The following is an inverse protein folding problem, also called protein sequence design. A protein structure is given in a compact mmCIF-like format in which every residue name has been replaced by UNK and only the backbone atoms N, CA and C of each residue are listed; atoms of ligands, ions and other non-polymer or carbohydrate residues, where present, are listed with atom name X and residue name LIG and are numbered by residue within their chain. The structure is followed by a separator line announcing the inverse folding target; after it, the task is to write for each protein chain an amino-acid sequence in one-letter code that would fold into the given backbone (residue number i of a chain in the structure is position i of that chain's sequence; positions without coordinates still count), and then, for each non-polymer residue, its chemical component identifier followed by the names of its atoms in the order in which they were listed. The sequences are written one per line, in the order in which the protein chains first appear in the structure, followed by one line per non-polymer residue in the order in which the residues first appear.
data_IF_440536376978
#
_entry.id   IF_440536376978
#
_cell.length_a   1.000
_cell.length_b   1.000
_cell.length_c   1.000
_cell.angle_alpha   90.00
_cell.angle_beta   90.00
_cell.angle_gamma   90.00
#
_symmetry.space_group_name_H-M   'P 1'
#
loop_
_entity.id
_entity.type
_entity.pdbx_description
1 polymer ?
#
# COMPACT_ATOMS: atom_id res chain seq x y z
N UNK A 1 10.28 -6.57 -29.36
CA UNK A 1 11.27 -5.44 -29.18
C UNK A 1 11.05 -5.75 -27.52
N UNK A 2 12.71 -5.43 -26.84
CA UNK A 2 12.36 -5.71 -25.12
C UNK A 2 11.96 -4.08 -24.53
N UNK A 3 11.34 -4.46 -24.13
CA UNK A 3 10.73 -3.03 -23.03
C UNK A 3 9.49 -2.90 -22.41
N UNK A 4 9.21 -2.25 -21.38
CA UNK A 4 8.05 -1.98 -20.79
C UNK A 4 6.85 -0.73 -21.73
N UNK A 5 5.78 -0.75 -22.29
CA UNK A 5 4.88 0.35 -22.66
C UNK A 5 3.88 0.49 -21.94
N UNK A 6 3.32 1.59 -21.80
CA UNK A 6 1.96 2.06 -20.65
C UNK A 6 2.33 3.66 -20.45
N UNK A 7 1.61 3.97 -19.06
CA UNK A 7 1.43 4.70 -18.78
C UNK A 7 1.20 4.71 -17.36
N UNK A 8 2.01 5.84 -16.27
CA UNK A 8 1.52 5.94 -15.26
C UNK A 8 1.20 6.85 -14.38
N UNK A 9 0.09 7.02 -14.07
CA UNK A 9 -1.15 7.64 -13.72
C UNK A 9 -0.77 8.41 -12.45
N UNK A 10 -0.54 9.62 -12.21
CA UNK A 10 -0.40 10.25 -10.92
C UNK A 10 -0.99 11.56 -10.50
N UNK A 11 -1.56 10.69 -9.73
CA UNK A 11 -3.18 11.26 -8.79
C UNK A 11 -2.81 12.94 -8.52
N UNK A 12 -3.12 14.03 -8.13
CA UNK A 12 -2.87 14.87 -7.68
C UNK A 12 -3.40 15.29 -6.10
N UNK A 13 -3.98 13.32 -5.51
CA UNK A 13 -3.69 13.48 -4.26
C UNK A 13 -2.41 12.81 -3.39
N UNK A 14 -2.61 12.38 -2.35
CA UNK A 14 -1.38 11.58 -1.57
C UNK A 14 -1.62 10.26 -2.41
N UNK A 15 -1.95 10.03 -2.39
CA UNK A 15 -2.14 8.26 -3.32
C UNK A 15 -0.56 8.09 -4.44
N UNK A 16 -0.43 7.24 -3.73
CA UNK A 16 0.84 6.31 -5.01
C UNK A 16 0.23 6.59 -6.36
N UNK A 17 2.00 6.78 -7.15
CA UNK A 17 1.53 6.48 -8.27
C UNK A 17 0.96 5.26 -9.17
N UNK A 18 0.08 5.20 -9.97
CA UNK A 18 -0.25 4.02 -10.50
C UNK A 18 0.38 3.40 -11.64
N UNK A 19 1.28 2.78 -12.14
CA UNK A 19 1.96 2.26 -12.91
C UNK A 19 1.28 0.93 -13.80
N UNK A 20 0.95 1.43 -14.99
CA UNK A 20 -0.15 0.95 -16.22
C UNK A 20 1.35 0.46 -16.98
N UNK A 21 1.88 -0.66 -17.21
CA UNK A 21 3.31 -1.20 -17.69
C UNK A 21 3.24 -2.30 -18.18
N UNK A 22 2.82 -2.40 -19.37
CA UNK A 22 2.88 -4.21 -19.93
C UNK A 22 4.10 -4.09 -21.24
N UNK A 23 4.29 -5.57 -20.96
CA UNK A 23 5.39 -6.24 -22.38
C UNK A 23 4.52 -6.63 -23.29
N UNK A 24 5.44 -6.54 -24.42
CA UNK A 24 4.69 -7.20 -25.41
C UNK A 24 3.93 -8.52 -25.71
N UNK A 25 3.79 -8.93 -24.48
CA UNK A 25 2.79 -9.90 -24.70
C UNK A 25 1.22 -9.81 -23.62
N UNK A 26 1.15 -8.51 -23.06
CA UNK A 26 0.05 -7.49 -22.73
C UNK A 26 0.22 -8.19 -20.97
N UNK A 27 1.26 -9.02 -20.21
CA UNK A 27 1.12 -8.66 -19.30
C UNK A 27 1.86 -7.75 -18.65
N UNK A 28 1.50 -7.33 -17.19
CA UNK A 28 1.45 -6.00 -16.39
C UNK A 28 2.78 -6.26 -15.66
N UNK A 29 3.27 -5.73 -15.06
CA UNK A 29 4.71 -5.88 -14.18
C UNK A 29 4.74 -4.52 -13.73
N UNK A 30 5.22 -4.55 -12.06
CA UNK A 30 5.80 -3.55 -11.43
C UNK A 30 6.76 -2.82 -11.83
N UNK A 31 6.79 -1.75 -11.40
CA UNK A 31 8.04 -0.76 -11.44
C UNK A 31 9.22 -1.46 -10.76
N UNK A 32 9.49 -2.52 -9.82
CA UNK A 32 10.18 -3.38 -9.44
C UNK A 32 10.79 -4.19 -10.62
N UNK A 33 10.26 -4.68 -11.51
CA UNK A 33 11.04 -5.34 -12.75
C UNK A 33 11.75 -4.54 -13.54
N UNK A 34 11.54 -3.26 -13.31
CA UNK A 34 12.34 -2.06 -14.02
C UNK A 34 13.80 -1.90 -13.33
N UNK A 35 13.68 -1.67 -11.73
CA UNK A 35 14.70 -1.45 -10.59
C UNK A 35 15.38 -2.34 -10.38
N UNK A 36 14.99 -3.58 -10.72
CA UNK A 36 15.75 -5.15 -10.00
C UNK A 36 16.61 -5.61 -11.28
N UNK A 37 16.40 -5.04 -12.34
CA UNK A 37 16.44 -5.56 -13.77
C UNK A 37 16.28 -7.12 -14.11
N UNK A 38 14.76 -6.51 -14.77
CA UNK A 38 14.06 -8.00 -15.25
C UNK A 38 14.84 -9.57 -14.95
N UNK A 39 14.74 -9.89 -13.83
CA UNK A 39 14.64 -11.51 -13.20
C UNK A 39 14.25 -12.26 -13.89
N UNK A 40 14.52 -13.47 -13.94
CA UNK A 40 13.81 -14.70 -14.42
C UNK A 40 12.25 -15.00 -13.80
N UNK A 41 12.01 -14.06 -12.94
CA UNK A 41 11.19 -14.37 -11.95
C UNK A 41 10.14 -12.72 -11.90
N UNK A 42 9.63 -12.95 -13.28
CA UNK A 42 8.96 -11.13 -13.02
C UNK A 42 7.79 -10.80 -11.81
N UNK A 43 7.68 -9.75 -11.13
CA UNK A 43 6.39 -9.39 -10.79
C UNK A 43 5.70 -8.97 -11.49
N UNK A 44 4.45 -9.87 -12.00
CA UNK A 44 3.19 -9.89 -12.98
C UNK A 44 2.06 -8.75 -12.22
N UNK A 45 2.01 -8.19 -11.00
CA UNK A 45 1.18 -7.47 -10.42
C UNK A 45 1.57 -6.02 -9.66
N UNK A 46 0.87 -5.33 -9.73
CA UNK A 46 0.79 -3.96 -9.48
C UNK A 46 0.46 -3.77 -7.65
N UNK A 47 1.01 -3.39 -7.21
CA UNK A 47 0.58 -2.97 -5.59
C UNK A 47 0.29 -1.21 -5.08
N UNK A 48 -0.51 -0.44 -4.97
CA UNK A 48 -0.58 0.67 -5.16
C UNK A 48 -1.33 0.93 -3.66
N UNK A 49 -0.32 1.77 -2.71
CA UNK A 49 -1.12 2.09 -1.80
C UNK A 49 -2.60 3.49 -1.68
N UNK A 50 -3.50 3.53 -0.63
CA UNK A 50 -4.18 4.04 -1.38
C UNK A 50 -4.73 4.72 -0.05
N UNK A 51 -4.22 4.17 1.33
CA UNK A 51 -4.98 4.45 2.59
C UNK A 51 -4.46 5.90 3.16
N UNK A 52 -3.56 6.43 2.32
CA UNK A 52 -3.09 8.36 2.41
C UNK A 52 -3.79 8.81 1.97
N UNK A 53 -4.75 8.48 0.72
CA UNK A 53 -5.38 9.54 0.19
C UNK A 53 -6.89 9.69 0.99
N UNK A 54 -7.62 10.75 0.34
CA UNK A 54 -8.82 10.97 0.84
C UNK A 54 -9.92 9.21 0.60
N UNK A 55 -10.75 9.44 0.97
CA UNK A 55 -11.80 8.23 0.60
C UNK A 55 -12.11 8.48 -0.80
N UNK A 56 -12.46 9.44 -1.22
CA UNK A 56 -13.09 9.40 -2.55
C UNK A 56 -12.16 9.56 -3.35
N UNK A 57 -10.75 9.83 -3.41
CA UNK A 57 -9.96 9.20 -4.13
C UNK A 57 -9.87 7.98 -4.69
N UNK A 58 -9.59 7.13 -3.32
CA UNK A 58 -9.60 5.33 -3.79
C UNK A 58 -11.25 5.19 -4.37
N UNK A 59 -12.19 5.90 -4.43
CA UNK A 59 -13.05 5.56 -4.98
C UNK A 59 -13.62 5.38 -6.38
N UNK A 60 -12.73 6.77 -6.50
CA UNK A 60 -12.43 7.17 -8.17
C UNK A 60 -11.41 6.28 -8.52
N UNK A 61 -10.47 5.70 -8.26
CA UNK A 61 -9.33 4.86 -8.41
C UNK A 61 -10.26 3.69 -9.21
N UNK A 62 -11.22 3.32 -7.99
CA UNK A 62 -11.66 1.60 -8.14
C UNK A 62 -12.75 2.09 -9.21
N UNK A 63 -13.49 3.28 -9.55
CA UNK A 63 -14.50 3.67 -10.39
C UNK A 63 -13.93 3.58 -11.92
N UNK A 64 -12.28 4.08 -11.85
CA UNK A 64 -11.75 4.30 -13.15
C UNK A 64 -11.14 2.73 -13.81
N UNK A 65 -10.66 1.66 -12.59
CA UNK A 65 -10.33 0.45 -12.46
C UNK A 65 -11.20 -0.66 -13.10
N UNK A 66 -12.69 -0.16 -12.68
CA UNK A 66 -13.96 -0.89 -13.45
C UNK A 66 -14.18 -0.64 -14.81
N UNK A 67 -13.77 0.45 -14.98
CA UNK A 67 -13.97 1.43 -16.23
C UNK A 67 -12.85 0.65 -17.55
N UNK A 68 -11.57 0.72 -17.02
CA UNK A 68 -10.81 -0.60 -18.01
C UNK A 68 -11.10 -1.68 -18.02
N UNK A 69 -11.65 -2.24 -17.10
CA UNK A 69 -11.98 -3.30 -17.24
C UNK A 69 -12.84 -4.07 -17.92
N UNK A 70 -13.96 -3.06 -18.03
CA UNK A 70 -14.75 -3.22 -18.91
C UNK A 70 -14.61 -2.97 -20.16
N UNK A 71 -13.84 -2.03 -20.64
CA UNK A 71 -13.50 -1.52 -21.96
C UNK A 71 -12.26 -1.54 -22.98
N UNK A 72 -11.23 -1.89 -21.80
CA UNK A 72 -9.92 -1.88 -22.51
C UNK A 72 -8.99 -3.55 -21.99
N UNK A 73 -9.37 -3.99 -20.96
CA UNK A 73 -8.92 -4.71 -19.86
C UNK A 73 -9.50 -6.14 -19.20
N UNK A 74 -10.48 -6.82 -20.20
CA UNK A 74 -11.50 -7.28 -19.56
C UNK A 74 -10.81 -8.47 -18.32
N UNK A 75 -9.61 -9.03 -18.66
CA UNK A 75 -9.08 -10.06 -17.75
C UNK A 75 -7.58 -9.02 -16.57
N UNK A 76 -8.21 -7.89 -16.37
CA UNK A 76 -7.90 -7.25 -15.17
C UNK A 76 -8.01 -7.74 -14.27
N UNK A 77 -7.24 -8.41 -12.93
CA UNK A 77 -7.88 -9.11 -11.76
C UNK A 77 -7.25 -7.54 -10.92
N UNK A 78 -8.24 -7.28 -10.04
CA UNK A 78 -8.18 -6.44 -8.98
C UNK A 78 -8.55 -7.24 -7.49
N UNK A 79 -7.36 -6.92 -6.55
CA UNK A 79 -7.75 -6.95 -4.96
C UNK A 79 -7.48 -6.01 -4.51
N UNK A 80 -8.62 -5.32 -3.71
CA UNK A 80 -8.79 -4.25 -3.02
C UNK A 80 -8.94 -4.49 -1.74
N UNK A 81 -7.76 -4.36 -0.85
CA UNK A 81 -8.01 -4.54 0.69
C UNK A 81 -8.92 -3.37 1.07
N UNK A 82 -9.10 -2.49 1.00
CA UNK A 82 -10.08 -1.48 1.30
C UNK A 82 -12.14 -2.24 1.20
N UNK A 83 -11.88 -3.44 0.37
CA UNK A 83 -13.05 -4.09 -0.22
C UNK A 83 -14.33 -3.40 -0.75
N UNK A 84 -13.57 -2.29 -0.80
CA UNK A 84 -14.75 -1.19 -2.00
C UNK A 84 -14.71 -1.21 -3.27
N UNK A 85 -14.19 -2.56 -4.08
CA UNK A 85 -14.20 -2.99 -5.18
C UNK A 85 -15.29 -4.42 -5.35
N UNK A 86 -15.45 -4.85 -4.09
CA UNK A 86 -16.85 -5.99 -4.04
C UNK A 86 -17.90 -5.11 -3.43
N UNK A 87 -17.75 -4.34 -2.28
CA UNK A 87 -19.07 -4.23 -1.66
C UNK A 87 -19.91 -3.09 -2.23
N UNK A 88 -18.43 -1.95 -3.07
CA UNK A 88 -19.68 -0.52 -3.08
C UNK A 88 -19.76 0.11 -1.65
N UNK A 89 -19.54 -0.27 -0.70
CA UNK A 89 -19.64 0.22 0.49
C UNK A 89 -18.66 1.67 0.94
N UNK A 90 -18.85 2.92 0.44
CA UNK A 90 -18.06 3.91 0.78
C UNK A 90 -18.04 4.21 2.53
N UNK A 91 -19.18 3.94 2.97
CA UNK A 91 -18.58 4.34 5.02
C UNK A 91 -17.93 3.17 5.22
N UNK A 92 -17.62 1.58 4.88
CA UNK A 92 -16.80 0.79 5.39
C UNK A 92 -15.88 1.26 5.15
N UNK A 93 -15.40 1.02 3.65
CA UNK A 93 -14.26 2.22 3.30
C UNK A 93 -13.50 3.12 4.14
N UNK A 94 -14.51 4.21 4.65
CA UNK A 94 -13.70 5.33 5.38
C UNK A 94 -13.48 4.89 6.43
N UNK A 95 -14.57 4.04 7.20
CA UNK A 95 -14.17 3.52 8.43
C UNK A 95 -13.01 3.03 8.33
N UNK A 96 -12.55 2.28 7.66
CA UNK A 96 -11.35 1.43 7.28
C UNK A 96 -10.39 1.88 7.50
N UNK A 97 -9.62 3.12 6.78
CA UNK A 97 -9.09 4.61 6.37
C UNK A 97 -8.57 5.13 7.49
N UNK A 98 -9.47 5.53 8.00
CA UNK A 98 -9.59 6.24 9.50
C UNK A 98 -9.09 5.42 10.37
N UNK A 99 -9.60 3.92 10.88
CA UNK A 99 -9.13 3.13 11.94
C UNK A 99 -7.74 2.98 11.35
N UNK A 100 -7.46 2.59 10.56
CA UNK A 100 -5.89 2.06 9.92
C UNK A 100 -4.72 3.35 10.35
N UNK A 101 -5.24 4.43 9.86
CA UNK A 101 -4.88 5.58 10.24
C UNK A 101 -4.47 6.01 11.59
N UNK A 102 -5.68 6.00 12.54
CA UNK A 102 -5.38 6.06 13.66
C UNK A 102 -4.27 5.06 14.09
N UNK A 103 -4.22 4.03 13.98
CA UNK A 103 -3.28 2.67 14.13
C UNK A 103 -1.77 3.09 13.49
N UNK A 104 -1.81 3.29 12.69
CA UNK A 104 -0.43 3.71 12.46
C UNK A 104 0.10 5.20 12.66
N UNK A 105 -0.78 6.57 13.51
CA UNK A 105 -0.24 7.31 13.79
C UNK A 105 0.14 7.02 15.69
N UNK A 106 -0.94 6.26 16.04
CA UNK A 106 -0.79 6.03 17.49
C UNK A 106 0.27 4.80 17.82
N UNK A 107 1.00 4.34 17.07
CA UNK A 107 1.99 3.28 16.88
C UNK A 107 3.08 4.08 16.51
N UNK A 108 3.09 5.30 15.50
CA UNK A 108 4.36 6.09 14.99
C UNK A 108 4.95 6.73 16.58
N UNK A 109 3.46 7.31 16.98
CA UNK A 109 3.75 8.00 18.10
C UNK A 109 4.43 7.50 19.47
N UNK A 110 4.41 6.42 19.26
CA UNK A 110 4.93 5.30 20.58
C UNK A 110 5.93 5.10 20.36
N UNK A 111 6.21 4.56 19.14
CA UNK A 111 7.77 4.49 18.78
C UNK A 111 9.11 5.62 19.20
N UNK A 112 8.13 6.91 18.29
CA UNK A 112 8.50 8.26 18.55
C UNK A 112 9.19 8.27 20.36
N UNK A 113 8.06 8.19 20.78
CA UNK A 113 8.45 8.71 22.57
C UNK A 113 9.72 7.30 22.93
N UNK A 114 9.29 6.64 22.54
CA UNK A 114 10.10 5.34 22.64
C UNK A 114 11.42 5.43 22.37
N UNK A 115 11.75 5.82 21.49
CA UNK A 115 13.25 6.31 20.83
C UNK A 115 14.06 7.27 21.81
N UNK A 116 12.94 8.40 22.36
CA UNK A 116 13.55 9.44 22.97
C UNK A 116 14.15 9.02 24.18
N UNK A 117 14.02 8.07 24.90
CA UNK A 117 14.30 7.49 26.00
C UNK A 117 15.13 6.13 25.91
N UNK A 118 15.40 5.81 25.02
CA UNK A 118 16.26 4.36 24.93
C UNK A 118 17.55 5.03 23.89
N UNK A 119 18.91 4.75 24.69
CA UNK A 119 20.12 4.47 23.32
C UNK A 119 20.31 3.31 23.53
N UNK A 120 20.21 3.52 21.52
CA UNK A 120 19.91 1.64 21.40
C UNK A 120 20.87 1.98 19.91
N UNK A 121 22.02 0.69 19.72
CA UNK A 121 23.44 0.60 18.93
C UNK A 121 22.26 0.41 17.66
N UNK A 122 22.07 1.17 16.39
CA UNK A 122 21.18 1.08 14.93
C UNK A 122 22.42 0.08 14.23
N UNK A 123 23.56 -0.72 14.71
CA UNK A 123 24.12 -2.08 13.74
C UNK A 123 23.69 -3.41 14.39
N UNK A 124 23.54 -3.23 15.84
CA UNK A 124 22.74 -4.28 16.52
C UNK A 124 21.12 -4.51 15.95
N UNK A 125 21.06 -5.23 14.85
CA UNK A 125 19.80 -5.93 14.72
C UNK A 125 18.63 -7.09 15.45
N UNK A 126 19.27 -7.51 16.38
CA UNK A 126 18.62 -8.03 17.32
C UNK A 126 18.07 -6.74 18.70
N UNK A 127 18.74 -6.26 19.07
CA UNK A 127 18.87 -4.82 19.82
C UNK A 127 17.48 -4.08 18.88
N UNK A 128 17.14 -3.87 18.21
CA UNK A 128 16.67 -2.88 17.30
C UNK A 128 15.14 -3.93 16.94
N UNK A 129 15.27 -5.09 17.03
CA UNK A 129 14.10 -6.23 17.15
C UNK A 129 13.02 -6.02 18.12
N UNK A 130 13.87 -6.52 18.91
CA UNK A 130 13.70 -6.32 20.73
C UNK A 130 13.13 -5.12 21.10
N UNK A 131 13.35 -3.93 21.04
CA UNK A 131 13.00 -3.05 21.04
C UNK A 131 11.75 -2.54 20.14
N UNK A 132 11.86 -2.76 19.28
CA UNK A 132 10.52 -2.47 18.24
C UNK A 132 9.06 -3.54 18.56
N UNK A 133 9.78 -4.73 18.68
CA UNK A 133 8.78 -6.19 20.06
C UNK A 133 8.43 -5.27 21.06
N UNK A 134 9.04 -4.76 22.02
CA UNK A 134 8.83 -4.16 23.36
C UNK A 134 7.38 -3.16 23.34
N UNK A 135 8.23 -2.15 22.08
CA UNK A 135 7.14 -1.32 21.69
C UNK A 135 5.57 -1.44 21.51
N UNK A 136 5.90 -2.89 20.09
CA UNK A 136 4.06 -3.04 19.98
C UNK A 136 3.81 -3.85 20.88
N UNK A 137 4.41 -4.58 22.31
CA UNK A 137 3.52 -5.01 23.33
C UNK A 137 3.08 -3.97 24.05
N UNK A 138 3.26 -3.11 24.35
CA UNK A 138 3.25 -1.54 25.46
C UNK A 138 1.74 -1.10 24.64
N UNK A 139 2.31 -1.05 23.03
CA UNK A 139 0.84 -0.07 22.43
C UNK A 139 -0.16 -1.06 22.30
N UNK A 140 -0.11 -2.44 22.54
CA UNK A 140 -1.33 -3.44 22.58
C UNK A 140 -1.75 -3.24 23.60
N UNK A 141 -0.76 -3.36 24.86
CA UNK A 141 -1.78 -3.49 25.75
C UNK A 141 -2.06 -2.15 26.45
N UNK A 142 -1.95 -1.41 25.77
CA UNK A 142 -2.57 0.15 26.38
C UNK A 142 -4.08 -0.16 25.35
N UNK A 143 -4.15 -0.40 23.91
CA UNK A 143 -5.16 -0.92 23.29
C UNK A 143 -6.02 -1.14 24.16
N UNK A 144 -6.37 -2.42 24.98
CA UNK A 144 -7.49 -3.12 25.45
C UNK A 144 -7.99 -2.88 26.51
N UNK A 145 -6.77 -2.07 26.89
CA UNK A 145 -7.31 -1.25 28.34
C UNK A 145 -8.36 0.19 28.22
N UNK A 146 -9.23 0.28 27.14
CA UNK A 146 -9.67 1.25 26.93
C UNK A 146 -11.25 0.95 25.85
#
# INVERSE_FOLDING_TARGET
EKGLRGIILRPASQMESIPFLFDSEGRMHALGDLIAGWDDFPILSVAVKTQFADCADHIWLIGLLRYLQRKYIPNLHVMDEGGYWESNDAAELKHRIEKLGAIIKGFGGALENAFMDTVLDKNDSDALADFIERVAQDFRDKGEAG
#
